data_IF_864887608146
#
_entry.id   IF_864887608146
#
_cell.length_a   1.000
_cell.length_b   1.000
_cell.length_c   1.000
_cell.angle_alpha   90.00
_cell.angle_beta   90.00
_cell.angle_gamma   90.00
#
_symmetry.space_group_name_H-M   'P 1'
#
loop_
_entity.id
_entity.type
_entity.pdbx_description
1 polymer ?
#
# COMPACT_ATOMS: atom_id res chain seq x y z
N UNK A 1 2.92 36.17 38.19
CA UNK A 1 2.87 35.16 37.12
C UNK A 1 2.97 33.70 37.38
N UNK A 2 2.49 33.04 37.69
CA UNK A 2 2.37 31.52 38.16
C UNK A 2 3.30 31.09 37.35
N UNK A 3 4.88 30.54 37.25
CA UNK A 3 5.35 29.74 36.67
C UNK A 3 4.77 28.48 36.95
N UNK A 4 4.44 27.72 35.55
CA UNK A 4 3.90 26.16 35.49
C UNK A 4 4.60 25.11 36.66
N UNK A 5 4.09 24.05 36.78
CA UNK A 5 4.81 23.56 37.37
C UNK A 5 5.51 22.59 36.56
N UNK A 6 7.01 22.21 36.62
CA UNK A 6 7.86 21.45 35.95
C UNK A 6 8.14 19.78 37.13
N UNK A 7 7.98 18.77 36.47
CA UNK A 7 8.91 17.83 36.94
C UNK A 7 9.85 16.95 36.46
N UNK A 8 11.31 17.65 36.40
CA UNK A 8 12.12 16.97 35.78
C UNK A 8 13.57 16.67 36.79
N UNK A 9 13.44 15.02 37.05
CA UNK A 9 14.16 13.89 37.91
C UNK A 9 15.43 13.79 36.88
N UNK A 10 15.10 13.77 35.39
CA UNK A 10 16.89 13.93 35.07
C UNK A 10 17.81 14.60 35.03
N UNK A 11 19.31 14.06 34.94
CA UNK A 11 20.58 14.59 35.00
C UNK A 11 20.58 15.01 33.25
N UNK A 12 21.57 16.33 33.36
CA UNK A 12 21.85 17.27 32.25
C UNK A 12 20.75 16.98 31.31
N UNK A 13 19.42 17.78 32.32
CA UNK A 13 17.98 17.79 31.11
C UNK A 13 17.83 19.05 31.36
N UNK A 14 16.64 19.67 30.22
CA UNK A 14 16.10 20.69 30.53
C UNK A 14 14.67 21.00 30.17
N UNK A 15 14.14 21.54 31.05
CA UNK A 15 12.43 22.15 30.96
C UNK A 15 12.63 23.65 30.29
N UNK A 16 12.66 24.12 29.13
CA UNK A 16 12.93 25.60 29.20
C UNK A 16 11.50 26.35 29.26
N UNK A 17 10.26 26.05 28.79
CA UNK A 17 8.96 27.11 29.59
C UNK A 17 7.59 26.24 29.62
N UNK A 18 7.03 26.45 29.69
CA UNK A 18 5.61 25.93 29.78
C UNK A 18 4.80 25.31 31.29
N UNK A 19 4.00 24.31 30.93
CA UNK A 19 3.29 24.10 32.31
C UNK A 19 2.26 22.77 32.00
N UNK A 20 3.05 21.84 33.35
CA UNK A 20 3.09 20.47 33.48
C UNK A 20 4.06 19.51 32.68
N UNK A 21 5.05 19.99 32.40
CA UNK A 21 5.79 19.17 31.10
C UNK A 21 6.68 18.64 32.14
N UNK A 22 6.55 16.96 31.78
CA UNK A 22 7.55 15.94 32.34
C UNK A 22 8.68 14.98 32.03
N UNK A 23 10.11 15.71 32.26
CA UNK A 23 11.32 14.93 32.09
C UNK A 23 11.65 13.62 33.35
N UNK A 24 12.13 12.62 32.80
CA UNK A 24 12.10 11.38 33.73
C UNK A 24 13.50 10.58 33.49
N UNK A 25 13.96 11.43 32.32
CA UNK A 25 15.11 10.40 31.86
C UNK A 25 16.48 11.38 31.95
N UNK A 26 17.89 11.03 31.74
CA UNK A 26 18.69 11.97 31.48
C UNK A 26 18.69 12.35 29.53
N UNK A 27 19.67 13.97 29.83
CA UNK A 27 19.94 14.06 28.36
C UNK A 27 18.79 14.46 27.67
N UNK A 28 17.62 14.78 28.55
CA UNK A 28 16.63 15.10 27.65
C UNK A 28 16.21 16.72 27.32
N UNK A 29 15.00 16.66 27.15
CA UNK A 29 15.03 18.50 26.46
C UNK A 29 13.42 17.99 25.81
N UNK A 30 12.71 19.32 26.53
CA UNK A 30 11.28 19.70 26.27
C UNK A 30 11.31 21.66 26.20
N UNK A 31 11.69 22.18 25.37
CA UNK A 31 11.30 23.52 25.32
C UNK A 31 10.08 24.32 25.66
N UNK A 32 9.03 23.37 25.90
CA UNK A 32 7.70 23.64 25.73
C UNK A 32 6.74 23.32 25.88
N UNK A 33 5.10 24.35 25.64
CA UNK A 33 3.97 23.85 25.52
C UNK A 33 3.74 23.07 27.33
N UNK A 34 2.31 22.24 26.88
CA UNK A 34 1.92 21.79 27.92
C UNK A 34 1.72 20.27 28.48
N UNK A 35 1.78 19.78 29.76
CA UNK A 35 1.67 18.51 29.70
C UNK A 35 2.84 16.95 28.70
N UNK A 36 3.70 17.74 27.96
CA UNK A 36 4.70 17.07 27.41
C UNK A 36 5.59 16.51 28.11
N UNK A 37 5.65 14.94 28.01
CA UNK A 37 6.43 14.59 28.16
C UNK A 37 8.27 13.69 27.80
N UNK A 38 8.92 13.79 28.54
CA UNK A 38 10.44 13.38 27.80
C UNK A 38 11.07 12.28 28.90
N UNK A 39 10.89 11.03 28.37
CA UNK A 39 11.00 9.81 29.43
C UNK A 39 11.85 9.00 28.59
N UNK A 40 12.40 8.84 27.33
CA UNK A 40 13.51 7.96 27.06
C UNK A 40 14.51 9.06 27.30
N UNK A 41 15.69 8.16 27.14
CA UNK A 41 17.53 8.79 27.33
C UNK A 41 17.94 9.32 25.74
N UNK A 42 18.18 10.68 26.34
CA UNK A 42 18.12 11.79 25.00
C UNK A 42 17.13 11.79 23.95
N UNK A 43 15.69 11.73 24.94
CA UNK A 43 14.59 12.12 23.95
C UNK A 43 14.18 13.84 24.32
N UNK A 44 13.57 14.62 23.12
CA UNK A 44 13.17 15.56 23.11
C UNK A 44 11.93 15.66 22.46
N UNK A 45 11.28 16.92 23.03
CA UNK A 45 9.97 17.40 22.74
C UNK A 45 9.79 18.52 22.76
N UNK A 46 9.93 19.35 21.35
CA UNK A 46 9.97 20.49 20.96
C UNK A 46 8.92 21.68 21.83
N UNK A 47 7.83 21.08 22.00
CA UNK A 47 6.60 22.17 22.26
C UNK A 47 5.53 21.46 22.23
N UNK A 48 4.23 21.67 22.16
CA UNK A 48 2.59 21.52 22.09
C UNK A 48 2.11 20.89 23.14
N UNK A 49 1.06 19.64 22.93
CA UNK A 49 0.14 20.09 24.60
C UNK A 49 0.23 18.08 24.35
N UNK A 50 0.37 17.20 25.34
CA UNK A 50 0.44 16.30 25.26
C UNK A 50 1.39 15.20 24.65
N UNK A 51 2.60 15.78 24.26
CA UNK A 51 3.51 14.86 23.38
C UNK A 51 4.33 14.06 24.08
N UNK A 52 4.47 12.81 23.98
CA UNK A 52 5.56 11.76 24.52
C UNK A 52 6.21 11.69 23.70
N UNK A 53 7.94 11.76 24.18
CA UNK A 53 8.77 11.12 23.78
C UNK A 53 10.06 9.93 24.73
N UNK A 54 9.35 8.88 24.42
CA UNK A 54 10.05 7.78 25.48
C UNK A 54 10.68 6.82 25.26
N UNK A 55 11.32 6.37 24.02
CA UNK A 55 12.08 6.12 23.32
C UNK A 55 13.16 6.96 23.46
N UNK A 56 14.49 5.63 23.35
CA UNK A 56 15.61 6.13 23.81
C UNK A 56 16.22 7.18 22.08
N UNK A 57 16.77 8.23 22.60
CA UNK A 57 16.96 9.04 21.10
C UNK A 57 15.95 9.91 20.56
N UNK A 58 14.49 9.78 20.94
CA UNK A 58 12.97 9.58 20.47
C UNK A 58 12.88 11.35 20.31
N UNK A 59 12.15 11.75 19.11
CA UNK A 59 11.88 13.02 19.06
C UNK A 59 10.81 13.18 18.37
N UNK A 60 10.11 14.42 19.06
CA UNK A 60 8.49 15.07 19.01
C UNK A 60 8.81 16.56 18.76
N UNK A 61 8.53 16.95 17.88
CA UNK A 61 8.84 18.47 16.83
C UNK A 61 7.49 19.11 18.06
N UNK A 62 6.16 18.77 17.10
CA UNK A 62 5.25 19.66 18.17
C UNK A 62 4.06 18.84 18.10
N UNK A 63 2.99 19.60 18.15
CA UNK A 63 1.51 19.42 17.61
C UNK A 63 0.42 19.19 19.35
N UNK A 64 -0.05 17.56 18.99
CA UNK A 64 -1.03 17.40 20.01
C UNK A 64 -0.94 15.82 19.92
N UNK A 65 -0.83 15.19 21.55
CA UNK A 65 -0.71 14.02 21.34
C UNK A 65 -0.21 13.03 20.83
N UNK A 66 1.30 13.35 20.13
CA UNK A 66 1.87 12.54 18.94
C UNK A 66 2.94 11.34 20.25
N UNK A 67 3.46 10.29 19.94
CA UNK A 67 3.81 9.71 20.81
C UNK A 67 5.37 9.02 19.87
N UNK A 68 6.09 9.31 20.29
CA UNK A 68 7.48 8.47 19.68
C UNK A 68 8.59 7.55 20.65
N UNK A 69 8.03 6.52 20.69
CA UNK A 69 8.37 5.29 21.51
C UNK A 69 9.50 4.43 21.21
N UNK A 70 9.60 4.50 19.90
CA UNK A 70 10.67 3.49 19.05
C UNK A 70 12.50 3.79 19.50
N UNK A 71 13.04 3.15 19.70
CA UNK A 71 14.90 3.89 19.19
C UNK A 71 14.85 4.80 18.23
N UNK A 72 15.69 5.96 18.48
CA UNK A 72 15.53 6.55 17.18
C UNK A 72 14.49 7.28 16.59
N UNK A 73 13.39 6.61 17.01
CA UNK A 73 12.11 7.04 16.47
C UNK A 73 11.31 8.51 16.11
N UNK A 74 10.78 8.92 15.18
CA UNK A 74 10.44 10.82 14.91
C UNK A 74 9.15 10.89 14.93
N UNK A 75 8.10 11.77 15.43
CA UNK A 75 7.27 12.44 15.18
C UNK A 75 7.32 13.72 14.96
N UNK A 76 7.26 14.24 13.61
CA UNK A 76 7.38 15.94 13.56
C UNK A 76 6.51 16.90 14.01
N UNK A 77 5.41 16.19 13.84
CA UNK A 77 4.02 17.20 14.24
C UNK A 77 2.92 16.24 14.07
N UNK A 78 1.63 17.05 13.98
CA UNK A 78 0.14 16.87 13.97
C UNK A 78 -0.17 16.66 15.22
N UNK A 79 -1.31 15.70 14.96
CA UNK A 79 -2.14 14.90 16.10
C UNK A 79 -2.41 13.53 15.95
N UNK A 80 -2.42 13.19 17.55
CA UNK A 80 -2.81 11.56 17.80
C UNK A 80 -1.56 10.73 16.81
N UNK A 81 -0.22 11.03 16.21
CA UNK A 81 0.56 10.36 15.54
C UNK A 81 1.33 9.69 16.49
N UNK A 82 1.79 8.04 15.88
CA UNK A 82 2.34 7.25 16.66
C UNK A 82 3.78 6.43 16.27
N UNK A 83 4.78 7.21 16.30
CA UNK A 83 5.69 6.02 15.69
C UNK A 83 6.47 5.21 16.93
N UNK A 84 5.92 3.94 17.03
CA UNK A 84 6.04 2.82 18.02
C UNK A 84 7.31 2.27 18.00
N UNK A 85 7.94 1.68 16.87
CA UNK A 85 8.89 1.13 16.94
C UNK A 85 10.25 1.53 16.07
N UNK A 86 11.96 1.09 16.23
CA UNK A 86 12.86 1.80 15.86
C UNK A 86 12.93 2.51 14.41
N UNK A 87 13.57 2.92 14.32
CA UNK A 87 13.41 4.20 13.52
C UNK A 87 12.27 4.36 12.78
N UNK A 88 11.04 4.17 12.88
CA UNK A 88 10.21 4.92 12.47
C UNK A 88 9.61 6.58 12.36
N UNK A 89 9.31 6.89 11.51
CA UNK A 89 9.11 8.45 11.26
C UNK A 89 7.40 8.38 10.73
N UNK A 90 6.95 9.42 11.75
CA UNK A 90 5.87 9.85 10.79
C UNK A 90 5.77 11.42 11.03
N UNK A 91 5.96 12.26 9.85
CA UNK A 91 5.90 13.40 9.63
C UNK A 91 4.95 14.43 10.18
N UNK A 92 3.76 13.94 9.85
CA UNK A 92 2.60 14.71 9.99
C UNK A 92 1.27 14.11 10.17
N UNK A 93 0.35 14.73 10.05
CA UNK A 93 -1.33 14.41 9.57
C UNK A 93 -1.66 13.97 10.77
N UNK A 94 -2.95 13.26 11.14
CA UNK A 94 -3.95 12.68 11.94
C UNK A 94 -4.03 11.52 12.06
N UNK A 95 -3.86 10.66 13.58
CA UNK A 95 -3.88 8.96 13.47
C UNK A 95 -3.40 8.49 12.82
N UNK A 96 -1.73 8.91 12.45
CA UNK A 96 -1.41 8.24 11.79
C UNK A 96 -0.60 7.16 12.68
N UNK A 97 -0.35 5.73 12.32
CA UNK A 97 0.79 4.54 13.22
C UNK A 97 1.73 3.84 12.42
N UNK A 98 2.69 4.47 12.86
CA UNK A 98 3.98 3.55 12.16
C UNK A 98 4.59 2.17 13.35
N UNK A 99 4.27 1.29 12.87
CA UNK A 99 4.65 0.19 14.01
C UNK A 99 5.96 -0.91 13.02
N UNK A 100 6.49 0.08 12.25
CA UNK A 100 7.54 -0.68 11.53
C UNK A 100 8.40 -0.29 11.45
N UNK A 101 9.71 -0.99 11.61
CA UNK A 101 10.85 -0.37 11.80
C UNK A 101 11.77 0.21 10.41
N UNK A 102 12.16 0.90 10.61
CA UNK A 102 12.68 2.13 9.72
C UNK A 102 11.75 2.31 8.65
N UNK A 103 10.50 2.56 8.82
CA UNK A 103 9.64 2.93 7.90
C UNK A 103 8.95 4.22 7.99
N UNK A 104 8.21 5.02 7.35
CA UNK A 104 7.79 6.14 7.10
C UNK A 104 6.33 6.50 6.92
N UNK A 105 5.63 7.51 7.13
CA UNK A 105 4.93 7.92 7.26
C UNK A 105 4.80 9.45 7.26
N UNK A 106 4.50 9.83 5.31
CA UNK A 106 4.48 11.41 5.10
C UNK A 106 3.93 12.13 6.19
N UNK A 107 2.55 11.61 6.14
CA UNK A 107 1.48 12.04 6.99
C UNK A 107 0.24 11.96 6.42
N UNK A 108 -1.15 12.55 6.44
CA UNK A 108 -2.32 12.50 5.39
C UNK A 108 -3.06 11.49 7.05
N UNK A 109 -4.94 11.31 6.68
CA UNK A 109 -5.40 10.56 7.83
C UNK A 109 -5.37 8.79 7.76
N UNK A 110 -5.23 8.72 9.35
CA UNK A 110 -5.27 7.28 9.93
C UNK A 110 -4.60 6.14 8.57
N UNK A 111 -3.25 6.57 8.61
CA UNK A 111 -2.34 5.64 7.44
C UNK A 111 -1.77 4.79 8.66
N UNK A 112 -1.51 3.68 8.52
CA UNK A 112 -0.74 2.42 9.16
C UNK A 112 -0.09 2.07 8.55
N UNK A 113 1.08 1.88 8.89
CA UNK A 113 2.37 1.12 8.82
C UNK A 113 2.40 -0.37 10.01
N UNK A 114 2.10 -1.47 9.89
CA UNK A 114 1.97 -2.55 10.60
C UNK A 114 3.14 -3.90 9.79
N UNK A 115 4.27 -3.86 9.93
CA UNK A 115 5.33 -5.03 8.96
C UNK A 115 6.28 -4.79 9.54
N UNK A 116 7.81 -5.86 9.18
CA UNK A 116 8.67 -6.13 9.69
C UNK A 116 9.78 -4.80 9.40
N UNK A 117 9.81 -4.10 8.58
CA UNK A 117 10.49 -2.91 8.18
C UNK A 117 10.38 -2.15 6.66
N UNK A 118 11.31 -0.80 6.75
CA UNK A 118 11.33 -0.75 5.09
C UNK A 118 10.28 -0.15 4.67
N UNK A 119 9.03 0.04 4.85
CA UNK A 119 8.01 0.69 4.25
C UNK A 119 7.74 2.04 3.67
N UNK A 120 6.62 2.49 3.36
CA UNK A 120 6.35 4.14 2.94
C UNK A 120 5.24 4.60 2.40
N UNK A 121 4.38 5.28 3.10
CA UNK A 121 3.14 5.61 3.00
C UNK A 121 3.35 6.98 3.06
N UNK A 122 3.59 7.45 1.34
CA UNK A 122 3.65 9.03 1.20
C UNK A 122 2.92 10.01 2.17
N UNK A 123 1.13 9.27 1.57
CA UNK A 123 0.24 10.52 2.55
C UNK A 123 -1.07 9.67 2.20
N UNK A 124 -2.17 10.44 2.45
CA UNK A 124 -3.71 9.99 2.16
C UNK A 124 -4.63 9.32 3.05
N UNK A 125 -5.73 8.97 3.11
CA UNK A 125 -6.23 8.47 3.97
C UNK A 125 -6.65 7.26 4.14
N UNK A 126 -6.70 6.20 5.36
CA UNK A 126 -7.02 4.65 5.82
C UNK A 126 -5.57 4.04 4.70
N UNK A 127 -4.78 4.14 3.97
CA UNK A 127 -4.02 3.49 3.84
C UNK A 127 -2.77 2.56 4.53
N UNK A 128 -2.97 0.99 4.44
CA UNK A 128 -2.42 0.36 5.35
C UNK A 128 -1.42 -0.45 4.50
N UNK A 129 0.04 -0.49 5.14
CA UNK A 129 0.59 -1.67 4.81
C UNK A 129 1.01 -2.62 6.34
N UNK A 130 0.24 -3.67 6.27
CA UNK A 130 0.61 -5.03 6.58
C UNK A 130 1.12 -6.25 6.61
N UNK A 131 0.87 -7.05 7.46
CA UNK A 131 1.64 -8.56 7.74
C UNK A 131 3.11 -8.68 7.32
N UNK A 132 3.63 -9.60 6.48
CA UNK A 132 5.07 -9.28 6.80
C UNK A 132 5.82 -9.21 5.25
N UNK A 133 5.48 -7.55 5.41
CA UNK A 133 5.65 -6.88 4.34
C UNK A 133 7.38 -6.33 4.79
N UNK A 134 8.03 -6.04 3.72
CA UNK A 134 9.42 -5.69 3.61
C UNK A 134 9.22 -4.39 2.18
N UNK A 135 9.95 -3.31 2.51
CA UNK A 135 9.59 -2.79 1.11
C UNK A 135 8.48 -2.32 0.51
N UNK A 136 7.36 -2.32 1.31
CA UNK A 136 6.14 -1.89 0.68
C UNK A 136 6.00 -0.41 0.58
N UNK A 137 5.71 -0.15 -0.80
CA UNK A 137 4.82 1.53 -0.90
C UNK A 137 3.76 2.09 -1.38
N UNK A 138 3.21 2.73 -0.60
CA UNK A 138 2.05 3.38 -1.51
C UNK A 138 1.76 4.80 -1.23
N UNK A 139 1.78 5.47 -2.44
CA UNK A 139 2.19 6.74 -3.05
C UNK A 139 1.00 7.74 -2.33
N UNK A 140 0.14 7.19 -1.84
CA UNK A 140 -1.01 7.88 -1.37
C UNK A 140 -2.66 7.41 -1.50
N UNK A 141 -3.64 8.23 -1.72
CA UNK A 141 -4.88 8.12 -2.30
C UNK A 141 -5.58 7.26 -1.21
N UNK A 142 -6.91 6.80 -0.99
CA UNK A 142 -7.76 6.25 0.28
C UNK A 142 -7.73 4.63 0.23
N UNK A 143 -7.65 4.20 1.36
CA UNK A 143 -8.15 2.51 1.63
C UNK A 143 -7.17 1.65 0.64
N UNK A 144 -6.01 2.08 0.13
CA UNK A 144 -5.16 1.54 -0.40
C UNK A 144 -4.37 0.03 0.89
N UNK A 145 -4.24 -1.29 0.05
CA UNK A 145 -3.97 -1.85 1.06
C UNK A 145 -2.79 -2.92 0.60
N UNK A 146 -1.44 -2.77 1.24
CA UNK A 146 -0.43 -3.70 0.63
C UNK A 146 -0.09 -4.47 1.70
N UNK A 147 -0.54 -5.63 1.67
CA UNK A 147 -0.69 -7.09 2.68
C UNK A 147 0.00 -8.36 2.06
N UNK A 148 1.34 -8.78 2.33
CA UNK A 148 2.05 -9.97 1.73
C UNK A 148 1.12 -11.08 2.95
N UNK A 149 1.72 -12.15 2.79
CA UNK A 149 1.28 -13.34 3.79
C UNK A 149 3.06 -13.96 4.31
N UNK A 150 3.57 -13.89 3.32
CA UNK A 150 5.47 -14.27 3.81
C UNK A 150 6.52 -13.89 2.78
N UNK A 151 7.57 -13.49 3.52
CA UNK A 151 8.60 -12.66 2.34
C UNK A 151 8.98 -11.68 2.54
N UNK A 152 9.98 -11.25 2.01
CA UNK A 152 10.69 -9.95 1.91
C UNK A 152 10.22 -9.60 1.01
N UNK A 153 9.09 -8.45 0.57
CA UNK A 153 8.48 -8.48 -0.74
C UNK A 153 8.28 -7.22 -0.89
N UNK A 154 8.59 -6.50 -2.45
CA UNK A 154 8.63 -5.34 -2.77
C UNK A 154 7.22 -5.20 -3.57
N UNK A 155 6.09 -4.34 -2.47
CA UNK A 155 5.21 -4.22 -3.02
C UNK A 155 4.42 -2.55 -3.65
N UNK A 156 3.82 -2.22 -4.57
CA UNK A 156 3.70 -1.07 -4.84
C UNK A 156 2.53 -0.53 -5.27
N UNK A 157 1.73 0.11 -4.82
CA UNK A 157 0.73 1.08 -4.88
C UNK A 157 1.06 2.30 -5.20
N UNK A 158 0.82 2.85 -6.25
CA UNK A 158 1.11 4.58 -6.59
C UNK A 158 0.20 5.19 -6.42
N UNK A 159 -1.03 5.07 -6.17
CA UNK A 159 -2.30 6.08 -5.74
C UNK A 159 -4.15 4.87 -5.70
N UNK A 160 -4.33 5.98 -5.89
CA UNK A 160 -5.95 5.54 -5.99
C UNK A 160 -6.64 5.34 -4.82
N UNK A 161 -8.03 4.35 -5.37
CA UNK A 161 -8.87 4.14 -3.69
C UNK A 161 -8.92 3.26 -3.94
N UNK A 162 -9.12 1.98 -2.71
CA UNK A 162 -9.47 0.36 -2.25
C UNK A 162 -8.94 -0.43 -3.12
N UNK A 163 -7.40 0.53 -3.79
CA UNK A 163 -7.05 -0.98 -4.92
C UNK A 163 -5.47 -1.46 -3.23
N UNK A 164 -5.55 -3.35 -3.95
CA UNK A 164 -5.10 -4.22 -2.69
C UNK A 164 -4.19 -4.71 -3.28
N UNK A 165 -3.16 -5.13 -3.06
CA UNK A 165 -1.65 -6.04 -3.63
C UNK A 165 -1.34 -7.16 -2.21
N UNK A 166 -1.92 -8.15 -2.09
CA UNK A 166 -1.51 -8.65 -1.50
C UNK A 166 -0.45 -10.61 -1.68
N UNK A 167 0.26 -10.12 -2.75
CA UNK A 167 1.27 -10.56 -3.56
C UNK A 167 2.84 -10.47 -3.35
N UNK A 168 3.60 -11.34 -3.57
CA UNK A 168 5.00 -10.95 -4.09
C UNK A 168 5.29 -10.24 -5.24
N UNK A 169 6.20 -8.87 -4.64
CA UNK A 169 6.42 -8.00 -5.94
C UNK A 169 5.11 -7.69 -7.10
N UNK A 170 4.23 -7.62 -6.25
CA UNK A 170 2.65 -7.12 -6.79
C UNK A 170 2.90 -5.48 -6.78
N UNK A 171 1.88 -5.15 -8.20
CA UNK A 171 2.11 -3.68 -8.50
C UNK A 171 0.48 -3.24 -8.57
N UNK A 172 0.21 -2.05 -8.20
CA UNK A 172 -1.38 -1.11 -8.82
C UNK A 172 -0.77 0.16 -8.86
N UNK A 173 -0.51 0.79 -10.33
CA UNK A 173 -0.26 1.78 -10.15
C UNK A 173 -1.07 2.52 -10.08
N UNK A 174 -2.80 2.38 -10.23
CA UNK A 174 -3.68 3.53 -9.45
C UNK A 174 -5.08 2.98 -9.91
N UNK A 175 -5.77 3.80 -10.06
CA UNK A 175 -7.83 3.51 -10.66
C UNK A 175 -8.73 2.70 -9.15
N UNK A 176 -8.86 2.23 -8.74
CA UNK A 176 -10.17 1.78 -8.38
C UNK A 176 -10.67 0.33 -8.12
N UNK A 177 -9.98 -0.29 -6.55
CA UNK A 177 -10.64 -1.56 -6.66
C UNK A 177 -9.78 -2.59 -7.40
N UNK A 178 -8.77 -2.18 -7.59
CA UNK A 178 -7.88 -3.29 -8.24
C UNK A 178 -7.38 -4.44 -7.90
N UNK A 179 -7.18 -5.54 -8.07
CA UNK A 179 -6.74 -6.55 -6.55
C UNK A 179 -5.35 -6.94 -7.56
N UNK A 180 -3.87 -7.21 -7.07
CA UNK A 180 -3.05 -8.19 -7.47
C UNK A 180 -3.09 -9.19 -6.95
N UNK A 181 -2.89 -10.51 -6.30
CA UNK A 181 -2.58 -11.20 -5.82
C UNK A 181 -1.90 -12.53 -6.65
N UNK A 182 -1.75 -12.60 -8.18
CA UNK A 182 -0.49 -13.29 -8.32
C UNK A 182 1.02 -12.54 -7.85
N UNK A 183 2.04 -13.25 -7.44
CA UNK A 183 2.96 -12.78 -7.37
C UNK A 183 3.74 -12.50 -8.93
N UNK A 184 4.61 -11.37 -8.91
CA UNK A 184 5.38 -10.90 -9.74
C UNK A 184 4.32 -10.36 -10.90
N UNK A 185 2.60 -9.63 -10.44
CA UNK A 185 1.73 -9.56 -11.30
C UNK A 185 1.20 -8.05 -10.71
N UNK A 186 0.72 -7.39 -11.74
CA UNK A 186 0.85 -6.22 -12.35
C UNK A 186 -0.55 -5.50 -12.90
N UNK A 187 -1.44 -4.37 -12.41
CA UNK A 187 -2.32 -3.70 -12.65
C UNK A 187 -1.95 -2.12 -12.95
N UNK A 188 -2.21 -1.86 -14.32
CA UNK A 188 -1.83 -0.24 -14.49
C UNK A 188 -2.75 0.33 -13.97
N UNK A 189 -3.89 0.34 -14.12
CA UNK A 189 -5.05 1.07 -13.62
C UNK A 189 -6.53 0.77 -14.08
N UNK A 190 -7.48 1.41 -13.86
CA UNK A 190 -8.79 0.90 -14.28
C UNK A 190 -9.87 0.75 -12.85
N UNK A 191 -10.83 0.34 -13.15
CA UNK A 191 -11.80 -0.31 -12.32
C UNK A 191 -11.98 -1.60 -12.00
N UNK A 192 -11.66 -1.94 -10.94
CA UNK A 192 -11.86 -3.72 -10.45
C UNK A 192 -11.29 -4.35 -11.01
N UNK A 193 -10.17 -4.51 -11.66
CA UNK A 193 -9.36 -5.52 -12.40
C UNK A 193 -8.40 -6.13 -11.43
N UNK A 194 -8.65 -7.88 -11.89
CA UNK A 194 -7.93 -8.40 -11.23
C UNK A 194 -6.42 -9.07 -11.82
N UNK A 195 -5.30 -9.36 -11.18
CA UNK A 195 -4.43 -10.04 -11.90
C UNK A 195 -4.17 -10.96 -10.45
N UNK A 196 -4.73 -12.26 -11.09
CA UNK A 196 -3.76 -13.41 -9.83
C UNK A 196 -3.56 -14.44 -9.83
N UNK A 197 -2.76 -14.84 -11.58
CA UNK A 197 -1.82 -15.63 -12.25
C UNK A 197 -0.44 -15.14 -11.72
N UNK A 198 0.53 -15.96 -11.61
CA UNK A 198 1.59 -15.47 -11.87
C UNK A 198 2.36 -15.23 -12.82
N UNK A 199 3.09 -13.82 -12.65
CA UNK A 199 3.95 -13.05 -13.69
C UNK A 199 3.02 -12.06 -14.82
N UNK A 200 1.55 -12.24 -14.52
CA UNK A 200 -0.05 -11.83 -14.90
C UNK A 200 0.10 -10.23 -15.34
N UNK A 201 -0.58 -10.08 -16.47
CA UNK A 201 -0.63 -8.36 -16.46
C UNK A 201 -2.13 -7.86 -16.63
N UNK A 202 -2.97 -6.76 -16.13
CA UNK A 202 -3.81 -6.02 -16.83
C UNK A 202 -3.90 -4.68 -16.92
N UNK A 203 -3.95 -3.91 -18.58
CA UNK A 203 -3.71 -2.69 -18.51
C UNK A 203 -4.14 -1.54 -17.97
N UNK A 204 -5.44 -2.45 -18.00
CA UNK A 204 -6.31 -1.35 -17.80
C UNK A 204 -7.98 -2.02 -18.13
N UNK A 205 -8.95 -0.55 -18.04
CA UNK A 205 -10.23 -1.08 -18.60
C UNK A 205 -11.08 -1.29 -16.92
N UNK A 206 -11.90 -2.09 -17.57
CA UNK A 206 -12.91 -2.31 -16.29
C UNK A 206 -13.39 -4.22 -15.93
N UNK A 207 -13.22 -4.34 -14.80
CA UNK A 207 -13.59 -5.80 -14.07
C UNK A 207 -13.15 -7.28 -15.29
N UNK A 208 -11.36 -6.90 -15.59
CA UNK A 208 -11.31 -7.59 -16.17
C UNK A 208 -10.39 -8.94 -15.57
N UNK A 209 -10.32 -10.08 -15.45
CA UNK A 209 -9.71 -10.87 -14.79
C UNK A 209 -8.52 -11.95 -15.06
N UNK A 210 -7.21 -11.63 -14.65
CA UNK A 210 -6.21 -12.56 -15.71
C UNK A 210 -5.73 -13.39 -14.13
N UNK A 211 -6.67 -15.12 -14.13
CA UNK A 211 -6.14 -15.98 -13.02
C UNK A 211 -5.24 -16.82 -13.85
N UNK A 212 -4.40 -17.19 -14.72
CA UNK A 212 -3.73 -17.86 -15.44
C UNK A 212 -2.24 -17.24 -15.44
N UNK A 213 -0.98 -17.94 -15.47
CA UNK A 213 0.22 -17.48 -15.97
C UNK A 213 0.45 -16.97 -16.55
N UNK A 214 1.55 -16.28 -16.68
CA UNK A 214 2.21 -15.49 -17.98
C UNK A 214 1.41 -14.76 -18.84
N UNK A 215 -0.23 -14.36 -18.62
CA UNK A 215 -1.06 -13.87 -19.19
C UNK A 215 -1.30 -12.41 -18.96
N UNK A 216 -2.29 -12.17 -19.90
CA UNK A 216 -2.06 -10.64 -20.54
C UNK A 216 -3.47 -10.39 -20.90
N UNK A 217 -4.38 -9.59 -20.41
CA UNK A 217 -5.37 -8.42 -20.95
C UNK A 217 -5.19 -6.80 -20.77
N UNK A 218 -5.03 -6.40 -21.90
CA UNK A 218 -4.60 -5.23 -22.37
C UNK A 218 -5.46 -4.43 -21.72
N UNK A 219 -6.92 -4.25 -22.36
CA UNK A 219 -7.70 -3.54 -21.65
C UNK A 219 -9.37 -4.37 -22.07
N UNK A 220 -10.57 -3.26 -22.07
CA UNK A 220 -11.59 -3.58 -22.06
C UNK A 220 -12.32 -3.91 -20.82
N UNK A 221 -13.48 -4.43 -20.97
CA UNK A 221 -14.78 -4.57 -19.86
C UNK A 221 -14.93 -5.86 -19.93
N UNK A 222 -14.92 -6.82 -18.40
CA UNK A 222 -15.53 -8.18 -18.24
C UNK A 222 -14.43 -9.32 -18.69
N UNK A 223 -13.67 -9.17 -19.63
CA UNK A 223 -12.74 -9.75 -20.18
C UNK A 223 -11.58 -10.86 -19.09
N UNK A 224 -11.48 -12.41 -19.94
CA UNK A 224 -11.08 -12.83 -18.61
C UNK A 224 -10.62 -13.95 -18.81
N UNK A 225 -9.76 -14.62 -18.67
CA UNK A 225 -8.67 -15.42 -18.53
C UNK A 225 -8.32 -16.39 -17.65
N UNK A 226 -8.50 -17.81 -17.51
CA UNK A 226 -9.06 -18.44 -16.76
C UNK A 226 -7.47 -19.39 -16.40
N UNK A 227 -7.39 -20.17 -15.09
CA UNK A 227 -6.31 -20.97 -14.34
C UNK A 227 -5.63 -21.74 -15.41
N UNK A 228 -6.38 -21.99 -16.88
CA UNK A 228 -6.04 -23.37 -17.31
C UNK A 228 -6.02 -22.42 -18.50
N UNK A 229 -5.86 -20.79 -19.12
CA UNK A 229 -5.68 -19.98 -20.47
C UNK A 229 -4.10 -19.54 -19.94
N UNK A 230 -3.36 -20.78 -19.67
CA UNK A 230 -1.84 -20.36 -19.32
C UNK A 230 -0.86 -19.26 -20.98
N UNK A 231 -0.09 -18.56 -20.89
CA UNK A 231 0.43 -18.01 -22.12
C UNK A 231 -0.57 -17.24 -23.02
N UNK A 232 -1.30 -16.81 -22.37
CA UNK A 232 -2.70 -16.14 -23.54
C UNK A 232 -3.10 -14.80 -23.30
N UNK A 233 -3.59 -14.17 -24.34
CA UNK A 233 -3.66 -13.18 -24.23
C UNK A 233 -5.03 -12.06 -25.08
N UNK A 234 -5.49 -11.12 -23.71
CA UNK A 234 -6.56 -10.80 -24.67
C UNK A 234 -6.10 -9.38 -24.94
N UNK A 235 -5.84 -9.05 -26.21
CA UNK A 235 -5.61 -7.44 -26.38
C UNK A 235 -6.95 -6.12 -25.58
N UNK A 236 -7.95 -6.47 -25.79
CA UNK A 236 -8.80 -5.65 -25.44
C UNK A 236 -10.50 -6.46 -25.92
N UNK A 237 -11.37 -5.47 -25.87
CA UNK A 237 -13.24 -5.22 -26.18
C UNK A 237 -14.22 -5.81 -25.07
N UNK A 238 -14.63 -6.98 -25.26
CA UNK A 238 -15.78 -7.19 -23.87
C UNK A 238 -16.08 -8.24 -23.85
N UNK A 239 -16.28 -8.59 -22.70
CA UNK A 239 -17.09 -10.10 -22.45
C UNK A 239 -16.12 -11.41 -22.97
N UNK A 240 -14.67 -11.30 -23.60
CA UNK A 240 -14.18 -12.13 -24.06
C UNK A 240 -14.01 -13.29 -23.15
N UNK A 241 -13.68 -14.32 -23.45
CA UNK A 241 -12.92 -15.55 -22.46
C UNK A 241 -12.19 -16.29 -23.10
N UNK A 242 -11.11 -16.75 -22.29
CA UNK A 242 -9.85 -17.45 -22.83
C UNK A 242 -10.15 -18.92 -21.83
N UNK A 243 -9.81 -19.74 -22.51
CA UNK A 243 -9.60 -20.92 -21.50
C UNK A 243 -8.77 -21.85 -21.45
N UNK A 244 -8.76 -22.20 -23.00
CA UNK A 244 -7.02 -22.66 -23.59
C UNK A 244 -5.90 -22.03 -23.54
N UNK A 245 -4.96 -22.98 -23.25
CA UNK A 245 -3.22 -22.14 -23.22
C UNK A 245 -2.93 -21.61 -24.43
N UNK A 246 -2.02 -20.75 -24.52
CA UNK A 246 -0.94 -20.31 -25.47
C UNK A 246 -2.08 -19.80 -26.24
N UNK A 247 -3.20 -19.21 -26.33
CA UNK A 247 -4.28 -18.96 -26.93
C UNK A 247 -4.49 -16.96 -27.24
N UNK A 248 -4.83 -16.50 -28.10
CA UNK A 248 -5.41 -15.30 -28.06
C UNK A 248 -6.53 -14.52 -29.14
N UNK A 249 -6.89 -13.30 -28.21
CA UNK A 249 -8.50 -12.79 -28.53
C UNK A 249 -8.09 -10.99 -28.67
N UNK A 250 -7.96 -11.00 -29.79
CA UNK A 250 -7.37 -9.53 -30.44
C UNK A 250 -8.50 -8.62 -29.49
N UNK A 251 -10.25 -9.07 -30.41
CA UNK A 251 -10.98 -7.60 -29.40
C UNK A 251 -12.54 -8.56 -30.08
N UNK A 252 -13.27 -7.60 -30.04
CA UNK A 252 -14.39 -8.20 -30.29
C UNK A 252 -15.04 -8.51 -28.98
N UNK A 253 -16.28 -8.95 -29.03
CA UNK A 253 -17.50 -9.26 -27.60
C UNK A 253 -18.03 -10.77 -27.78
N UNK A 254 -18.19 -11.16 -26.77
CA UNK A 254 -18.70 -12.70 -26.26
C UNK A 254 -17.81 -13.87 -27.24
N UNK A 255 -16.18 -13.38 -27.18
CA UNK A 255 -15.93 -14.53 -27.92
C UNK A 255 -15.16 -15.22 -26.94
N UNK A 256 -15.14 -16.65 -27.33
CA UNK A 256 -14.55 -17.99 -26.52
C UNK A 256 -12.98 -18.62 -27.25
N UNK A 257 -12.53 -18.76 -26.79
CA UNK A 257 -11.29 -19.38 -26.84
C UNK A 257 -11.09 -20.65 -25.67
N UNK A 258 -11.57 -21.84 -26.26
CA UNK A 258 -11.61 -23.07 -25.68
C UNK A 258 -10.50 -24.15 -25.88
N UNK A 259 -10.07 -24.06 -26.94
CA UNK A 259 -8.84 -24.84 -27.77
C UNK A 259 -7.36 -24.08 -27.21
N UNK A 260 -6.52 -25.32 -26.71
CA UNK A 260 -4.85 -24.90 -27.07
C UNK A 260 -4.65 -24.31 -28.30
N UNK A 261 -3.77 -23.12 -28.74
CA UNK A 261 -3.02 -22.96 -29.35
C UNK A 261 -4.36 -22.47 -30.52
N UNK A 262 -5.40 -21.55 -30.08
CA UNK A 262 -6.32 -20.85 -30.86
C UNK A 262 -5.91 -19.13 -31.20
N UNK A 263 -6.77 -18.74 -32.10
CA UNK A 263 -6.71 -17.60 -32.21
C UNK A 263 -8.01 -16.55 -32.92
N UNK A 264 -8.75 -15.99 -32.30
CA UNK A 264 -10.04 -15.29 -32.29
C UNK A 264 -9.62 -13.50 -32.92
N UNK A 265 -9.64 -13.24 -33.72
CA UNK A 265 -9.37 -11.75 -34.47
C UNK A 265 -10.33 -10.95 -34.45
N UNK A 266 -11.48 -11.02 -33.79
CA UNK A 266 -12.52 -10.76 -33.53
C UNK A 266 -13.55 -10.82 -33.85
N UNK A 267 -14.72 -9.79 -33.68
CA UNK A 267 -16.40 -10.25 -34.29
C UNK A 267 -17.13 -10.31 -32.60
N UNK A 268 -17.81 -11.07 -33.02
CA UNK A 268 -19.18 -11.35 -31.89
C UNK A 268 -19.37 -12.60 -31.86
N UNK A 269 -19.43 -13.07 -30.68
CA UNK A 269 -20.00 -14.58 -30.04
C UNK A 269 -19.11 -15.22 -30.78
N UNK A 270 -18.25 -15.40 -31.12
CA UNK A 270 -17.42 -16.72 -32.24
C UNK A 270 -16.66 -17.44 -30.95
N UNK A 271 -16.56 -18.43 -31.25
CA UNK A 271 -16.13 -19.82 -30.59
C UNK A 271 -14.98 -20.80 -31.01
N UNK A 272 -13.05 -20.44 -30.55
CA UNK A 272 -12.90 -21.48 -31.28
C UNK A 272 -12.72 -22.79 -29.86
N UNK A 273 -13.32 -24.04 -30.00
CA UNK A 273 -13.44 -24.61 -29.34
C UNK A 273 -11.94 -25.86 -29.01
N UNK A 274 -12.05 -26.13 -30.40
CA UNK A 274 -10.70 -27.63 -30.73
C UNK A 274 -9.46 -26.65 -31.17
N UNK A 275 -7.82 -27.50 -30.42
CA UNK A 275 -7.05 -27.25 -30.58
C UNK A 275 -6.57 -26.67 -32.32
N UNK A 276 -5.80 -25.22 -32.05
CA UNK A 276 -5.03 -24.88 -33.50
C UNK A 276 -6.50 -24.28 -34.22
N UNK A 277 -7.56 -23.67 -33.60
CA UNK A 277 -8.27 -23.08 -34.65
C UNK A 277 -8.03 -21.84 -34.89
N UNK A 278 -8.23 -21.40 -35.41
CA UNK A 278 -8.62 -19.94 -36.45
C UNK A 278 -9.70 -18.90 -36.45
N UNK A 279 -10.05 -18.19 -36.11
CA UNK A 279 -11.18 -17.29 -36.16
C UNK A 279 -10.78 -15.88 -36.60
N UNK A 280 -10.93 -15.66 -37.68
CA UNK A 280 -10.57 -14.19 -37.93
C UNK A 280 -11.23 -13.42 -37.74
N UNK A 281 -12.66 -13.65 -37.45
CA UNK A 281 -13.89 -12.87 -37.04
C UNK A 281 -15.06 -13.03 -37.63
N UNK A 282 -15.94 -12.17 -37.63
CA UNK A 282 -17.24 -12.31 -38.14
C UNK A 282 -18.12 -12.46 -36.88
N UNK A 283 -19.08 -13.34 -36.98
CA UNK A 283 -20.57 -13.16 -36.08
C UNK A 283 -20.77 -14.83 -35.66
N UNK A 284 -20.84 -15.28 -34.07
CA UNK A 284 -21.34 -16.80 -34.18
C UNK A 284 -20.52 -17.86 -34.91
N UNK A 285 -19.33 -17.98 -35.39
CA UNK A 285 -18.67 -18.74 -35.70
C UNK A 285 -17.82 -20.17 -35.03
N UNK A 286 -17.79 -21.11 -35.04
CA UNK A 286 -17.53 -22.28 -34.60
C UNK A 286 -16.14 -22.74 -34.96
#
# INVERSE_FOLDING_TARGET
>A
EKFGTFDNTGTNSTIASGDNNKITSNCSFIGGGILNTASGFVSSVISGNRNVANGPYSFVGNGVCNTASGYISSVVGGSNNLAFVDGGVVVGGSNNCNESCYSIIGGGLTNCINGPGCSAIVGGCLNTVNGNNCFAFIGGGCCNCASAGSGRVGQVIGGGSCNVVCSNDGSILGGFGNCVSGNQSSVVGGVRNTASGYCSFVGGGAANCVCSTLSIIGSGIFNRITNTGLCSVIVGGATNCVTGGCSAIISGRFNISCGAFTFIGGGCSNCATNGYSFVGGGECNE
#
